data_IF_401757295430
#
_entry.id   IF_401757295430
#
_cell.length_a   1.000
_cell.length_b   1.000
_cell.length_c   1.000
_cell.angle_alpha   90.00
_cell.angle_beta   90.00
_cell.angle_gamma   90.00
#
_symmetry.space_group_name_H-M   'P 1'
#
loop_
_entity.id
_entity.type
_entity.pdbx_description
1 polymer ?
#
# COMPACT_ATOMS: atom_id res chain seq x y z
N UNK A 1 -47.39 -77.11 -29.81
CA UNK A 1 -47.84 -75.93 -29.35
C UNK A 1 -47.14 -75.57 -28.05
N UNK A 2 -45.48 -75.11 -28.22
CA UNK A 2 -45.14 -74.71 -27.06
C UNK A 2 -45.19 -73.60 -26.14
N UNK A 3 -45.48 -73.76 -25.17
CA UNK A 3 -45.56 -72.50 -24.32
C UNK A 3 -44.00 -72.02 -23.96
N UNK A 4 -43.13 -70.96 -24.46
CA UNK A 4 -42.04 -70.91 -23.97
C UNK A 4 -42.23 -70.30 -22.67
N UNK A 5 -41.84 -70.85 -21.35
CA UNK A 5 -41.68 -70.21 -20.18
C UNK A 5 -40.79 -68.72 -20.21
N UNK A 6 -41.07 -67.48 -20.84
CA UNK A 6 -39.74 -66.55 -20.43
C UNK A 6 -39.88 -66.15 -19.06
N UNK A 7 -39.03 -66.92 -18.37
CA UNK A 7 -38.27 -66.21 -16.75
C UNK A 7 -38.02 -65.32 -16.90
N UNK A 8 -38.67 -64.11 -16.86
CA UNK A 8 -38.56 -62.59 -16.39
C UNK A 8 -37.90 -62.36 -15.20
N UNK A 9 -36.66 -62.65 -14.98
CA UNK A 9 -36.05 -62.17 -13.94
C UNK A 9 -35.91 -60.61 -13.44
N UNK A 10 -36.42 -59.76 -12.47
CA UNK A 10 -36.14 -58.64 -12.32
C UNK A 10 -35.09 -58.27 -11.40
N UNK A 11 -34.14 -58.06 -11.69
CA UNK A 11 -32.69 -57.15 -11.17
C UNK A 11 -33.36 -55.75 -10.03
N UNK A 12 -32.87 -55.98 -8.91
CA UNK A 12 -33.47 -54.57 -8.29
C UNK A 12 -31.71 -54.24 -7.89
N UNK A 13 -31.10 -52.87 -8.37
CA UNK A 13 -30.07 -52.45 -8.11
C UNK A 13 -30.27 -50.78 -7.23
N UNK A 14 -30.05 -51.33 -6.04
CA UNK A 14 -29.61 -50.26 -4.95
C UNK A 14 -28.30 -49.26 -5.06
N UNK A 15 -28.16 -48.13 -6.27
CA UNK A 15 -27.41 -47.08 -6.06
C UNK A 15 -27.17 -46.06 -5.26
N UNK A 16 -26.33 -46.47 -4.52
CA UNK A 16 -26.13 -45.24 -3.67
C UNK A 16 -24.99 -43.98 -4.47
N UNK A 17 -25.27 -42.81 -4.24
CA UNK A 17 -24.84 -41.99 -5.35
C UNK A 17 -24.26 -41.16 -4.36
N UNK A 18 -22.99 -40.86 -3.95
CA UNK A 18 -22.15 -40.62 -2.97
C UNK A 18 -21.97 -38.65 -3.31
N UNK A 19 -22.38 -37.77 -2.95
CA UNK A 19 -21.91 -36.37 -3.28
C UNK A 19 -20.56 -36.17 -3.54
N UNK A 20 -19.93 -35.25 -4.17
CA UNK A 20 -18.42 -34.54 -4.32
C UNK A 20 -18.99 -33.53 -4.44
N UNK A 21 -17.91 -32.74 -3.62
CA UNK A 21 -18.32 -31.18 -3.39
C UNK A 21 -16.74 -30.34 -4.12
N UNK A 22 -16.80 -29.55 -5.00
CA UNK A 22 -16.27 -28.82 -5.19
C UNK A 22 -15.83 -27.24 -4.94
N UNK A 23 -14.79 -26.65 -4.41
CA UNK A 23 -14.78 -25.29 -3.69
C UNK A 23 -13.47 -24.60 -4.55
N UNK A 24 -13.82 -23.43 -4.82
CA UNK A 24 -12.65 -22.69 -5.59
C UNK A 24 -12.91 -21.44 -4.69
N UNK A 25 -12.01 -20.60 -4.37
CA UNK A 25 -11.15 -19.41 -3.83
C UNK A 25 -10.50 -18.95 -4.09
N UNK A 26 -10.33 -17.12 -4.84
CA UNK A 26 -9.65 -16.25 -5.24
C UNK A 26 -9.32 -15.54 -4.41
N UNK A 27 -7.89 -15.54 -4.33
CA UNK A 27 -7.07 -14.84 -2.95
C UNK A 27 -5.99 -14.22 -3.77
N UNK A 28 -6.11 -12.46 -3.58
CA UNK A 28 -4.62 -11.85 -3.61
C UNK A 28 -4.14 -11.55 -2.47
N UNK A 29 -2.47 -11.47 -2.60
CA UNK A 29 -1.61 -10.92 -1.71
C UNK A 29 -0.55 -10.10 -2.73
N UNK A 30 -0.14 -8.84 -1.81
CA UNK A 30 1.55 -8.37 -2.13
C UNK A 30 2.48 -9.25 -2.07
N UNK A 31 3.25 -8.67 -3.57
CA UNK A 31 4.45 -9.50 -2.82
C UNK A 31 5.34 -9.26 -1.71
N UNK A 32 5.68 -10.02 -1.19
CA UNK A 32 6.65 -10.48 0.28
C UNK A 32 5.48 -11.14 1.40
N UNK A 33 4.08 -10.81 0.89
CA UNK A 33 3.52 -11.56 2.20
C UNK A 33 3.09 -12.51 1.89
N UNK A 34 2.20 -13.66 3.11
CA UNK A 34 1.68 -15.01 2.79
C UNK A 34 0.93 -15.26 3.46
N UNK A 35 -0.48 -16.27 2.82
CA UNK A 35 -1.79 -16.39 2.74
C UNK A 35 -1.43 -17.93 3.77
N UNK A 36 -2.11 -18.03 5.15
CA UNK A 36 -2.13 -19.50 5.20
C UNK A 36 -3.72 -20.10 5.04
N UNK A 37 -3.83 -20.85 4.36
CA UNK A 37 -4.30 -21.88 3.31
C UNK A 37 -4.33 -23.37 3.73
N UNK A 38 -5.36 -24.13 4.11
CA UNK A 38 -5.38 -25.04 4.32
C UNK A 38 -4.57 -26.21 4.48
N UNK A 39 -3.71 -25.54 6.15
CA UNK A 39 -2.77 -25.75 6.99
C UNK A 39 -1.35 -25.29 6.58
N UNK A 40 -0.77 -24.86 5.18
CA UNK A 40 -0.08 -24.42 4.39
C UNK A 40 0.14 -22.82 4.57
N UNK A 41 1.44 -22.10 4.41
CA UNK A 41 1.40 -20.71 4.01
C UNK A 41 1.85 -20.91 2.78
N UNK A 42 1.43 -20.16 1.69
CA UNK A 42 2.04 -19.59 0.40
C UNK A 42 1.85 -18.22 -0.07
N UNK A 43 3.02 -18.02 -0.48
CA UNK A 43 3.71 -16.51 -1.00
C UNK A 43 3.79 -16.68 -2.66
N UNK A 44 3.49 -17.28 -3.27
CA UNK A 44 3.45 -17.78 -5.18
C UNK A 44 2.57 -17.97 -5.92
N UNK A 45 2.94 -16.97 -7.02
CA UNK A 45 1.02 -17.32 -7.96
C UNK A 45 0.47 -18.78 -8.34
N UNK A 46 -0.59 -18.88 -7.99
CA UNK A 46 -0.15 -20.37 -8.57
C UNK A 46 -2.16 -20.68 -8.45
N UNK A 47 -2.29 -21.91 -8.78
CA UNK A 47 -3.24 -23.02 -8.05
C UNK A 47 -3.01 -24.19 -7.66
N UNK A 48 -3.73 -23.63 -6.07
CA UNK A 48 -2.93 -25.25 -5.00
C UNK A 48 -4.73 -25.78 -4.62
N UNK A 49 -4.25 -27.23 -4.44
CA UNK A 49 -4.82 -27.95 -4.32
C UNK A 49 -5.13 -28.56 -2.70
N UNK A 50 -6.56 -29.21 -2.36
CA UNK A 50 -6.68 -29.94 -1.17
C UNK A 50 -7.06 -30.47 -1.05
N UNK A 51 -7.16 -31.70 -0.73
CA UNK A 51 -8.52 -33.13 -1.35
C UNK A 51 -9.07 -33.84 -0.01
N UNK A 52 -10.32 -33.77 0.39
CA UNK A 52 -10.28 -34.45 1.89
C UNK A 52 -11.40 -35.48 1.18
N UNK A 53 -10.78 -36.66 1.73
CA UNK A 53 -11.85 -37.93 1.53
C UNK A 53 -12.26 -38.88 2.37
N UNK A 54 -14.00 -38.83 1.88
CA UNK A 54 -14.63 -39.61 3.37
C UNK A 54 -14.51 -41.17 3.20
N UNK A 55 -14.39 -42.29 4.25
CA UNK A 55 -14.44 -43.42 4.24
C UNK A 55 -15.72 -44.09 3.09
N UNK A 56 -16.68 -43.15 3.06
CA UNK A 56 -17.81 -43.15 2.12
C UNK A 56 -17.63 -42.91 0.87
N UNK A 57 -16.71 -42.31 -0.02
CA UNK A 57 -16.74 -42.01 -0.77
C UNK A 57 -17.24 -40.36 -1.95
N UNK A 58 -17.63 -40.00 -0.55
CA UNK A 58 -17.77 -38.11 -0.67
C UNK A 58 -16.80 -37.73 -0.63
N UNK A 59 -16.12 -37.13 -1.74
CA UNK A 59 -14.60 -36.47 -1.84
C UNK A 59 -14.85 -35.06 -1.93
N UNK A 60 -14.40 -33.79 -1.52
CA UNK A 60 -14.04 -32.68 -0.99
C UNK A 60 -12.71 -32.11 -1.83
N UNK A 61 -12.98 -31.84 -2.63
CA UNK A 61 -11.80 -30.76 -3.11
C UNK A 61 -12.17 -28.79 -3.33
N UNK A 62 -10.53 -29.20 -2.75
CA UNK A 62 -10.64 -27.44 -2.62
C UNK A 62 -9.65 -27.08 -3.22
N UNK A 63 -9.83 -26.03 -4.18
CA UNK A 63 -8.67 -24.61 -4.98
C UNK A 63 -8.59 -23.84 -4.48
N UNK A 64 -7.51 -23.49 -4.48
CA UNK A 64 -7.03 -21.74 -4.74
C UNK A 64 -6.50 -21.17 -5.14
N UNK A 65 -7.19 -20.15 -6.19
CA UNK A 65 -6.80 -18.96 -6.77
C UNK A 65 -5.41 -17.96 -6.15
N UNK A 66 -4.17 -18.12 -6.51
CA UNK A 66 -3.90 -17.44 -5.61
C UNK A 66 -2.88 -16.13 -6.48
N UNK A 67 -3.29 -15.11 -6.74
CA UNK A 67 -2.51 -13.66 -7.34
C UNK A 67 -1.83 -13.28 -6.59
N UNK A 68 -0.08 -13.28 -7.16
CA UNK A 68 0.61 -12.28 -6.48
C UNK A 68 0.85 -10.94 -6.91
N UNK A 69 0.23 -9.71 -6.29
CA UNK A 69 0.46 -8.80 -7.05
C UNK A 69 2.02 -7.95 -6.57
N UNK A 70 2.49 -7.17 -7.51
CA UNK A 70 3.80 -6.50 -7.12
C UNK A 70 3.39 -5.37 -6.47
N UNK A 71 4.20 -5.09 -5.29
CA UNK A 71 4.40 -3.85 -4.74
C UNK A 71 4.58 -2.27 -5.95
N UNK A 72 4.22 -1.19 -5.63
CA UNK A 72 4.23 -0.32 -6.32
C UNK A 72 5.86 0.18 -6.21
N UNK A 73 6.47 0.86 -7.41
CA UNK A 73 7.80 1.30 -7.56
C UNK A 73 8.15 2.49 -6.28
N UNK A 74 9.43 2.03 -5.77
CA UNK A 74 9.73 3.24 -5.42
C UNK A 74 10.38 4.74 -5.94
N UNK A 75 9.82 5.62 -5.55
CA UNK A 75 9.81 7.08 -6.54
C UNK A 75 10.43 8.26 -5.35
N UNK A 76 11.40 8.92 -5.64
CA UNK A 76 11.73 10.16 -5.27
C UNK A 76 11.18 11.13 -4.87
N UNK A 77 11.11 11.49 -3.28
CA UNK A 77 10.33 12.39 -2.83
C UNK A 77 11.30 13.41 -2.60
N UNK A 78 10.81 14.66 -2.70
CA UNK A 78 11.31 16.32 -2.16
C UNK A 78 10.44 17.32 -1.24
N UNK A 79 11.49 17.92 -0.27
CA UNK A 79 10.21 18.96 0.04
C UNK A 79 10.37 19.86 -0.71
N UNK A 80 9.60 21.32 -0.65
CA UNK A 80 10.07 22.78 -0.24
C UNK A 80 9.36 23.67 1.37
N UNK A 81 10.28 23.83 1.59
CA UNK A 81 11.68 23.92 1.28
C UNK A 81 12.51 22.93 1.80
N UNK A 82 13.73 22.69 0.92
CA UNK A 82 14.06 21.50 0.64
C UNK A 82 14.77 21.14 1.99
N UNK A 83 15.04 21.31 3.12
CA UNK A 83 16.11 21.56 4.34
C UNK A 83 14.67 21.10 5.30
N UNK A 84 13.62 21.33 4.86
CA UNK A 84 12.31 20.87 6.17
C UNK A 84 11.53 22.09 6.95
N UNK A 85 12.62 22.76 6.80
CA UNK A 85 13.04 23.96 8.01
C UNK A 85 11.71 25.27 7.64
N UNK A 86 10.54 24.99 8.39
CA UNK A 86 9.31 26.02 7.90
C UNK A 86 9.80 27.14 8.85
N UNK A 87 9.51 28.50 8.37
CA UNK A 87 10.23 29.70 8.83
C UNK A 87 8.68 30.68 9.21
N UNK A 88 8.66 31.35 10.30
CA UNK A 88 7.54 32.00 10.81
C UNK A 88 6.05 31.76 10.44
N UNK A 89 5.98 30.39 10.73
CA UNK A 89 4.56 29.44 10.37
C UNK A 89 4.45 29.36 9.42
N UNK A 90 5.53 29.40 7.88
CA UNK A 90 4.93 28.80 7.05
C UNK A 90 4.56 27.34 6.57
N UNK A 91 4.12 27.21 5.55
CA UNK A 91 3.75 25.26 5.43
C UNK A 91 4.71 25.37 4.48
N UNK A 92 5.04 23.63 4.48
CA UNK A 92 5.55 22.94 3.57
C UNK A 92 4.81 22.50 2.63
N UNK A 93 5.80 21.91 1.91
CA UNK A 93 5.21 21.30 0.48
C UNK A 93 5.63 19.80 0.41
N UNK A 94 5.35 18.49 -0.03
CA UNK A 94 5.80 17.35 -0.45
C UNK A 94 5.40 16.92 -2.30
N UNK A 95 6.58 17.28 -2.66
CA UNK A 95 6.51 16.49 -4.28
C UNK A 95 7.05 15.14 -4.50
N UNK A 96 6.65 14.64 -5.14
CA UNK A 96 7.10 13.72 -5.94
C UNK A 96 7.87 14.03 -7.33
N UNK A 97 8.99 13.36 -7.92
CA UNK A 97 9.65 14.37 -8.85
C UNK A 97 9.36 12.95 -9.67
N UNK A 98 8.74 12.05 -9.88
CA UNK A 98 9.11 10.97 -10.77
C UNK A 98 7.57 10.32 -10.27
N UNK A 99 6.35 10.03 -10.28
CA UNK A 99 5.17 9.83 -10.16
C UNK A 99 4.82 9.06 -10.95
N UNK A 100 4.23 7.54 -11.28
CA UNK A 100 3.70 6.73 -11.78
C UNK A 100 2.23 7.01 -12.32
N UNK A 101 2.20 6.91 -13.49
CA UNK A 101 0.77 7.03 -14.25
C UNK A 101 -0.43 6.31 -13.30
N UNK A 102 -1.28 6.91 -13.41
CA UNK A 102 -2.56 6.36 -12.20
C UNK A 102 -2.49 5.50 -11.24
N UNK A 103 -0.87 5.42 -10.74
CA UNK A 103 -0.60 4.99 -9.31
C UNK A 103 -1.39 6.12 -8.32
N UNK A 104 -1.75 5.55 -6.69
CA UNK A 104 -2.39 6.83 -5.97
C UNK A 104 -1.15 6.98 -5.08
N UNK A 105 -1.23 8.25 -4.87
CA UNK A 105 0.05 8.85 -3.82
C UNK A 105 -1.19 9.33 -2.53
N UNK A 106 -0.57 9.41 -1.17
CA UNK A 106 -1.63 10.18 -0.12
C UNK A 106 0.13 10.38 0.94
N UNK A 107 -0.40 11.22 2.16
CA UNK A 107 0.07 11.82 3.17
C UNK A 107 -0.39 11.48 4.17
N UNK A 108 0.06 10.38 4.94
CA UNK A 108 -0.70 10.45 6.66
C UNK A 108 0.11 10.98 7.69
N UNK A 109 -0.57 10.78 9.08
CA UNK A 109 0.20 11.64 10.30
C UNK A 109 -0.60 10.59 11.40
N UNK A 110 0.79 9.82 11.96
CA UNK A 110 0.04 9.42 12.85
C UNK A 110 -1.33 7.78 12.46
N UNK A 111 -1.03 7.50 11.32
CA UNK A 111 -1.98 6.49 10.61
C UNK A 111 -2.95 6.69 10.26
N UNK A 112 -3.38 8.34 10.14
CA UNK A 112 -4.62 8.77 10.01
C UNK A 112 -4.15 10.03 8.44
N UNK A 113 -5.27 10.16 7.32
CA UNK A 113 -4.81 10.69 6.49
C UNK A 113 -4.48 12.13 7.11
N UNK A 114 -3.06 12.75 6.11
CA UNK A 114 -3.27 13.81 6.35
C UNK A 114 -3.59 14.94 4.92
N UNK A 115 -3.43 14.18 3.83
CA UNK A 115 -3.68 14.85 2.50
C UNK A 115 -4.95 14.02 2.00
N UNK A 116 -5.42 14.26 0.93
CA UNK A 116 -5.74 13.71 -0.37
C UNK A 116 -5.43 12.38 -1.50
N UNK A 117 -6.24 11.74 -1.97
CA UNK A 117 -5.53 10.99 -2.82
C UNK A 117 -5.51 11.70 -4.01
N UNK A 118 -3.86 11.74 -4.77
CA UNK A 118 -3.27 12.44 -6.04
C UNK A 118 -3.46 11.05 -6.48
N UNK A 119 -3.83 11.00 -8.00
CA UNK A 119 -3.22 10.27 -9.28
C UNK A 119 -1.91 10.89 -9.64
N UNK A 120 -0.62 9.88 -9.91
CA UNK A 120 0.39 10.50 -10.57
C UNK A 120 0.20 10.33 -11.96
N UNK A 121 1.05 11.09 -12.27
CA UNK A 121 0.91 11.64 -14.40
C UNK A 121 1.99 11.68 -14.74
N UNK A 122 3.05 10.51 -14.60
CA UNK A 122 4.31 10.33 -14.99
C UNK A 122 5.37 11.37 -14.82
N UNK A 123 4.93 11.93 -14.18
CA UNK A 123 5.82 14.04 -14.15
C UNK A 123 5.90 14.20 -12.50
N UNK A 124 6.80 15.59 -12.29
CA UNK A 124 6.12 15.95 -10.79
C UNK A 124 4.90 16.23 -10.35
N UNK A 125 4.47 15.62 -9.49
CA UNK A 125 2.94 15.62 -9.09
C UNK A 125 3.44 16.07 -7.07
N UNK A 126 2.86 17.39 -7.01
CA UNK A 126 2.63 18.23 -5.27
C UNK A 126 1.36 17.62 -4.86
N UNK A 127 1.81 16.93 -3.49
CA UNK A 127 0.54 16.26 -2.65
C UNK A 127 0.74 17.65 -1.78
N UNK A 128 0.51 18.95 -2.34
CA UNK A 128 0.03 20.42 -1.39
C UNK A 128 1.28 21.13 -0.39
N UNK A 129 0.82 22.46 -0.50
CA UNK A 129 1.65 23.10 0.50
C UNK A 129 1.30 23.25 1.51
N UNK A 130 0.51 22.25 2.15
CA UNK A 130 -0.42 22.21 3.66
C UNK A 130 0.28 21.65 5.01
N UNK A 131 1.38 21.41 4.97
CA UNK A 131 2.15 20.80 6.25
C UNK A 131 2.75 21.38 7.18
N UNK A 132 2.53 21.17 8.20
CA UNK A 132 2.49 22.01 9.05
C UNK A 132 3.85 21.36 9.97
N UNK A 133 4.74 21.96 11.26
CA UNK A 133 6.01 21.05 11.58
C UNK A 133 5.57 19.98 12.41
N UNK A 134 5.89 18.82 11.78
CA UNK A 134 5.77 17.43 12.09
C UNK A 134 6.21 16.36 11.13
N UNK A 135 5.96 14.97 11.78
CA UNK A 135 6.53 14.18 10.91
C UNK A 135 5.15 13.39 10.12
N UNK A 136 5.60 13.26 8.53
CA UNK A 136 4.28 12.28 7.73
C UNK A 136 5.09 11.43 7.22
N UNK A 137 3.99 10.71 6.98
CA UNK A 137 4.60 9.39 6.00
C UNK A 137 3.94 9.92 4.44
N UNK A 138 4.24 9.50 3.42
CA UNK A 138 3.91 9.42 2.30
C UNK A 138 4.41 8.06 1.74
N UNK A 139 2.93 7.99 1.05
CA UNK A 139 2.91 6.42 0.55
C UNK A 139 2.04 6.48 -0.86
N UNK A 140 2.32 4.88 -1.40
CA UNK A 140 1.81 4.98 -2.80
C UNK A 140 0.80 3.66 -2.64
N UNK A 141 0.51 3.23 -4.12
CA UNK A 141 -0.19 2.46 -4.04
C UNK A 141 -0.74 1.99 -5.66
N UNK A 142 -0.60 0.95 -6.01
CA UNK A 142 -1.04 0.48 -7.59
C UNK A 142 -2.19 0.65 -7.79
N UNK A 143 -2.65 1.35 -9.05
CA UNK A 143 -4.03 1.44 -9.23
C UNK A 143 -4.84 0.13 -9.44
N UNK A 144 -4.38 -0.69 -9.94
CA UNK A 144 -4.93 -2.42 -10.27
C UNK A 144 -4.62 -3.54 -9.15
N UNK A 145 -4.70 -2.88 -7.95
CA UNK A 145 -3.92 -3.43 -6.45
C UNK A 145 -4.76 -2.73 -5.38
N UNK A 146 -4.77 -3.73 -4.28
CA UNK A 146 -4.57 -3.47 -3.13
C UNK A 146 -3.21 -2.92 -1.93
N UNK A 147 -2.06 -3.52 -2.63
CA UNK A 147 -0.85 -3.18 -2.33
C UNK A 147 -0.15 -1.75 -2.26
N UNK A 148 0.35 -1.32 -1.43
CA UNK A 148 0.59 -0.03 -0.83
C UNK A 148 2.02 -0.17 -0.23
N UNK A 149 2.61 1.04 -0.22
CA UNK A 149 3.97 0.74 0.47
C UNK A 149 4.19 2.27 0.92
N UNK A 150 5.20 2.23 1.89
CA UNK A 150 5.53 3.47 2.92
C UNK A 150 6.99 3.92 1.76
N UNK A 151 6.51 4.96 0.97
CA UNK A 151 7.65 5.69 0.32
C UNK A 151 8.92 6.37 0.84
N UNK A 152 8.39 7.64 2.12
CA UNK A 152 9.23 7.78 2.68
C UNK A 152 8.52 8.39 4.31
N UNK A 153 9.36 8.80 4.64
CA UNK A 153 8.99 9.33 6.00
C UNK A 153 9.58 11.12 6.07
N UNK A 154 8.90 11.87 6.12
CA UNK A 154 9.35 13.09 5.80
C UNK A 154 9.22 14.38 7.57
N UNK A 155 9.99 14.89 7.90
CA UNK A 155 10.02 15.74 9.07
C UNK A 155 9.72 17.44 8.58
N UNK A 156 8.98 18.30 8.85
CA UNK A 156 8.97 19.49 9.32
C UNK A 156 9.38 20.22 10.38
N UNK A 157 10.48 21.01 10.48
CA UNK A 157 10.27 21.56 11.37
C UNK A 157 10.10 23.06 11.45
N UNK A 158 9.57 23.95 12.80
CA UNK A 158 9.75 25.34 12.78
C UNK A 158 11.09 26.11 13.30
N UNK A 159 11.01 26.82 12.65
CA UNK A 159 12.37 28.03 12.93
C UNK A 159 11.90 29.63 13.44
N UNK A 160 12.14 30.03 14.11
CA UNK A 160 11.78 31.40 14.32
C UNK A 160 12.76 32.18 13.76
N UNK A 161 12.92 33.44 12.82
CA UNK A 161 14.06 34.11 12.89
C UNK A 161 13.96 34.70 13.59
N UNK A 162 15.26 34.84 14.64
CA UNK A 162 15.09 36.44 15.97
C UNK A 162 15.97 37.04 14.60
N UNK A 163 15.26 38.50 14.61
CA UNK A 163 15.93 39.30 13.95
C UNK A 163 16.85 39.84 15.14
N UNK A 164 18.32 40.06 15.55
CA UNK A 164 18.89 40.62 16.25
C UNK A 164 19.06 42.21 15.53
N UNK A 165 18.29 42.98 15.59
CA UNK A 165 18.37 44.42 15.54
C UNK A 165 18.90 45.00 16.34
N UNK A 166 20.90 44.58 16.42
CA UNK A 166 21.64 45.43 17.19
C UNK A 166 22.31 46.37 15.87
N UNK A 167 21.22 47.02 15.99
CA UNK A 167 21.99 48.52 14.82
C UNK A 167 23.44 49.01 15.94
N UNK A 168 24.82 49.08 15.51
CA UNK A 168 26.04 49.65 16.29
C UNK A 168 25.52 51.20 15.42
N UNK A 169 24.69 52.10 16.26
CA UNK A 169 24.21 53.36 15.82
C UNK A 169 25.80 54.26 16.13
N UNK A 170 26.84 54.40 15.99
CA UNK A 170 27.54 55.64 15.88
C UNK A 170 28.04 56.02 16.88
N UNK A 171 29.11 55.73 17.61
CA UNK A 171 30.31 56.34 18.56
C UNK A 171 30.59 57.48 17.92
N UNK A 172 30.46 58.66 17.92
CA UNK A 172 30.69 59.47 17.35
C UNK A 172 32.19 60.01 17.75
N UNK A 173 33.46 59.88 16.67
CA UNK A 173 34.64 60.11 17.21
C UNK A 173 34.97 61.77 17.05
N UNK A 174 34.56 62.16 18.89
CA UNK A 174 35.24 63.81 19.01
C UNK A 174 36.39 64.01 18.24
N UNK A 175 36.33 65.15 17.95
CA UNK A 175 37.77 65.65 17.23
C UNK A 175 38.36 66.19 18.44
N UNK A 176 39.86 66.30 18.11
CA UNK A 176 40.71 67.07 19.50
C UNK A 176 41.81 67.63 18.88
N UNK A 177 41.98 68.71 18.32
CA UNK A 177 42.99 69.13 17.63
C UNK A 177 43.22 70.06 18.17
N UNK A 178 44.81 70.37 18.96
CA UNK A 178 45.00 71.12 20.35
C UNK A 178 46.51 71.05 20.22
N UNK A 179 47.26 72.40 19.36
CA UNK A 179 48.92 72.69 19.42
C UNK A 179 49.01 73.18 20.89
N UNK A 180 50.74 72.48 21.51
CA UNK A 180 51.08 73.18 21.59
C UNK A 180 52.42 72.44 21.78
#
# INVERSE_FOLDING_TARGET
MQAITSSDSIITINLFINDSYSFIEFNSICSGDSIFWQGNYYSNNGQFYANYSTNSGCDSNYTLNLTVNPLPQIVNIITNPSNGVLLNSNLGEIIITNSIVSDSYWVSKDSIAYSGIFTGNGTSLSLGNIYTPDTFEVWSKNNNTACFIKQSEIVFIEQFNISTSTNPTNAGSVTGVGHL
#
